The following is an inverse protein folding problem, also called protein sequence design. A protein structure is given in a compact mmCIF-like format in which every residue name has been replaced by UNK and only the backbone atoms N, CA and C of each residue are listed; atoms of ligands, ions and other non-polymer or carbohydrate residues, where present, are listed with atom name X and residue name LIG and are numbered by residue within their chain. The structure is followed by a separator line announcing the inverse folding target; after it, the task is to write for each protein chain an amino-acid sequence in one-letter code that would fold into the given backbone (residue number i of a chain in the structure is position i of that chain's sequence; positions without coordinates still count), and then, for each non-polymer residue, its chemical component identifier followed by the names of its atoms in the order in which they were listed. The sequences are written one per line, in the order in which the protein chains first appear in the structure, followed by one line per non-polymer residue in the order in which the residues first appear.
data_IF_326853534278
#
_entry.id   IF_326853534278
#
_cell.length_a   1.000
_cell.length_b   1.000
_cell.length_c   1.000
_cell.angle_alpha   90.00
_cell.angle_beta   90.00
_cell.angle_gamma   90.00
#
_symmetry.space_group_name_H-M   'P 1'
#
loop_
_entity.id
_entity.type
_entity.pdbx_description
1 polymer ?
#
# COMPACT_ATOMS: atom_id res chain seq x y z
N UNK A 1 -22.93 22.17 -4.16
CA UNK A 1 -23.24 22.63 -5.52
C UNK A 1 -23.27 21.06 -6.53
N UNK A 2 -24.28 20.62 -6.59
CA UNK A 2 -24.41 19.30 -7.38
C UNK A 2 -24.14 19.27 -8.83
N UNK A 3 -23.80 20.24 -9.61
CA UNK A 3 -23.87 20.05 -10.97
C UNK A 3 -22.19 19.86 -11.12
N UNK A 4 -21.15 20.52 -10.61
CA UNK A 4 -19.88 20.45 -9.75
C UNK A 4 -19.63 18.74 -9.67
N UNK A 5 -19.73 18.20 -8.72
CA UNK A 5 -19.77 16.61 -8.43
C UNK A 5 -20.21 15.54 -9.39
N UNK A 6 -21.16 15.99 -10.36
CA UNK A 6 -21.72 15.32 -11.22
C UNK A 6 -20.97 15.24 -12.59
N UNK A 7 -19.97 16.48 -13.00
CA UNK A 7 -18.72 16.57 -13.44
C UNK A 7 -17.87 16.54 -13.66
N UNK A 8 -17.42 15.90 -12.07
CA UNK A 8 -15.67 15.80 -11.63
C UNK A 8 -16.25 13.77 -11.52
N UNK A 9 -17.34 13.39 -11.18
CA UNK A 9 -17.41 11.91 -11.63
C UNK A 9 -17.18 11.41 -13.08
N UNK A 10 -18.43 12.19 -13.89
CA UNK A 10 -18.20 12.05 -15.22
C UNK A 10 -16.77 12.25 -15.61
N UNK A 11 -16.10 13.11 -16.22
CA UNK A 11 -14.65 13.13 -16.79
C UNK A 11 -13.77 11.14 -16.24
N UNK A 12 -13.60 11.78 -14.65
CA UNK A 12 -13.26 10.12 -13.79
C UNK A 12 -13.65 8.98 -15.01
N UNK A 13 -15.26 9.14 -15.09
CA UNK A 13 -15.63 7.94 -15.72
C UNK A 13 -15.08 8.07 -17.51
N UNK A 14 -15.54 9.28 -18.04
CA UNK A 14 -14.98 8.69 -19.57
C UNK A 14 -13.84 8.60 -19.80
N UNK A 15 -12.73 8.82 -18.34
CA UNK A 15 -11.42 8.35 -18.53
C UNK A 15 -11.01 7.44 -18.42
N UNK A 16 -11.95 6.48 -17.36
CA UNK A 16 -11.77 4.93 -16.88
C UNK A 16 -12.37 4.19 -18.36
N UNK A 17 -13.16 5.21 -19.35
CA UNK A 17 -13.70 4.32 -20.59
C UNK A 17 -12.85 4.25 -21.52
N UNK A 18 -11.68 4.63 -21.51
CA UNK A 18 -10.47 5.18 -22.68
C UNK A 18 -11.09 5.91 -23.48
N UNK A 19 -11.89 7.20 -23.00
CA UNK A 19 -12.49 7.70 -24.29
C UNK A 19 -11.89 9.25 -23.90
N UNK A 20 -11.10 9.16 -25.10
CA UNK A 20 -10.20 10.43 -25.11
C UNK A 20 -11.09 11.79 -26.05
N UNK A 21 -11.98 11.30 -26.49
CA UNK A 21 -13.10 12.04 -27.36
C UNK A 21 -13.84 13.10 -26.53
N UNK A 22 -14.53 11.92 -25.29
CA UNK A 22 -15.21 12.89 -24.28
C UNK A 22 -14.41 13.74 -23.17
N UNK A 23 -13.37 13.43 -22.78
CA UNK A 23 -11.94 13.21 -22.10
C UNK A 23 -11.83 14.75 -22.74
N UNK A 24 -11.62 15.18 -23.50
CA UNK A 24 -11.23 16.31 -24.46
C UNK A 24 -12.10 17.15 -24.40
N UNK A 25 -13.59 17.16 -24.91
CA UNK A 25 -14.74 18.09 -24.79
C UNK A 25 -15.15 18.55 -23.50
N UNK A 26 -14.77 17.49 -22.62
CA UNK A 26 -15.35 18.33 -21.30
C UNK A 26 -14.49 19.03 -20.55
N UNK A 27 -12.45 18.64 -21.04
CA UNK A 27 -11.73 19.66 -20.83
C UNK A 27 -11.96 21.27 -21.72
N UNK A 28 -12.59 20.86 -22.49
CA UNK A 28 -12.70 22.25 -23.54
C UNK A 28 -13.80 22.91 -23.33
N UNK A 29 -14.93 22.51 -22.36
CA UNK A 29 -16.75 23.37 -21.69
C UNK A 29 -15.65 23.78 -20.14
N UNK A 30 -14.69 22.83 -19.37
CA UNK A 30 -13.92 23.03 -17.90
C UNK A 30 -13.00 22.48 -17.82
N UNK A 31 -12.45 23.18 -17.98
CA UNK A 31 -10.44 23.16 -17.44
C UNK A 31 -10.64 23.18 -15.95
N UNK A 32 -11.18 23.09 -15.78
CA UNK A 32 -10.54 22.89 -13.62
C UNK A 32 -10.71 21.46 -13.75
N UNK A 33 -11.66 20.70 -14.48
CA UNK A 33 -11.98 18.99 -14.46
C UNK A 33 -10.59 18.52 -14.79
N UNK A 34 -9.49 19.38 -14.98
CA UNK A 34 -8.18 18.30 -15.18
C UNK A 34 -7.74 17.53 -13.88
N UNK A 35 -8.13 18.91 -12.94
CA UNK A 35 -7.98 18.53 -11.23
C UNK A 35 -8.87 17.83 -10.75
N UNK A 36 -9.69 17.11 -11.42
CA UNK A 36 -11.12 16.63 -10.38
C UNK A 36 -10.30 15.41 -9.70
N UNK A 37 -11.51 15.37 -8.71
CA UNK A 37 -10.84 14.19 -7.36
C UNK A 37 -12.09 13.16 -7.49
N UNK A 38 -11.64 12.16 -7.23
CA UNK A 38 -11.99 11.14 -6.55
C UNK A 38 -12.07 10.81 -5.11
N UNK A 39 -13.36 10.19 -5.00
CA UNK A 39 -12.60 9.90 -3.05
C UNK A 39 -11.40 9.53 -2.55
N UNK A 40 -11.20 8.94 -3.28
CA UNK A 40 -9.58 8.46 -3.29
C UNK A 40 -8.67 9.69 -3.16
N UNK A 41 -8.88 10.78 -3.97
CA UNK A 41 -8.41 12.09 -4.19
C UNK A 41 -7.75 11.37 -5.31
N UNK A 42 -7.85 10.89 -6.57
CA UNK A 42 -7.22 10.51 -7.66
C UNK A 42 -7.69 11.63 -8.30
N UNK A 43 -6.94 11.97 -9.60
CA UNK A 43 -7.06 12.25 -10.46
C UNK A 43 -7.71 12.03 -11.65
N UNK A 44 -8.12 12.45 -12.93
CA UNK A 44 -8.16 11.68 -14.18
C UNK A 44 -6.61 11.16 -14.83
N UNK A 45 -5.68 12.02 -14.18
CA UNK A 45 -4.29 11.20 -14.75
C UNK A 45 -3.53 10.31 -13.94
N UNK A 46 -4.30 9.85 -12.86
CA UNK A 46 -3.83 8.67 -12.00
C UNK A 46 -4.75 7.29 -12.56
N UNK A 47 -6.25 8.00 -12.83
CA UNK A 47 -6.88 6.44 -13.57
C UNK A 47 -6.41 6.04 -15.03
N UNK A 48 -5.89 6.71 -16.00
CA UNK A 48 -5.67 6.88 -17.20
C UNK A 48 -3.54 6.19 -16.93
N UNK A 49 -3.21 6.66 -16.04
CA UNK A 49 -2.02 6.12 -15.80
C UNK A 49 -2.06 4.43 -15.21
N UNK A 50 -3.07 4.15 -14.57
CA UNK A 50 -3.20 2.80 -13.88
C UNK A 50 -3.51 1.53 -15.19
N UNK A 51 -4.61 2.15 -15.85
CA UNK A 51 -5.04 1.27 -17.22
C UNK A 51 -3.86 1.95 -18.36
N UNK A 52 -3.27 2.34 -18.54
CA UNK A 52 -2.04 2.53 -19.67
C UNK A 52 -2.91 3.23 -21.16
N UNK A 53 -3.78 4.26 -20.36
CA UNK A 53 -4.96 4.93 -21.55
C UNK A 53 -3.93 6.42 -22.20
N UNK A 54 -3.08 6.25 -22.95
CA UNK A 54 -1.72 7.34 -23.47
C UNK A 54 -2.54 8.41 -24.28
N UNK A 55 -3.84 7.83 -24.81
CA UNK A 55 -4.37 8.90 -25.77
C UNK A 55 -5.18 10.47 -24.90
N UNK A 56 -5.47 9.46 -23.26
CA UNK A 56 -6.45 10.10 -22.44
C UNK A 56 -5.05 10.80 -21.62
N UNK A 57 -4.24 10.00 -21.08
CA UNK A 57 -3.15 11.08 -20.49
C UNK A 57 -2.71 12.37 -21.45
N UNK A 58 -2.04 12.14 -22.70
CA UNK A 58 -1.50 13.04 -23.63
C UNK A 58 -2.43 14.50 -23.47
N UNK A 59 -4.18 14.11 -23.73
CA UNK A 59 -4.90 14.98 -23.61
C UNK A 59 -4.69 15.73 -22.16
N UNK A 60 -4.91 14.97 -21.03
CA UNK A 60 -4.92 15.51 -19.88
C UNK A 60 -3.26 16.23 -19.29
N UNK A 61 -2.44 15.84 -20.06
CA UNK A 61 -0.93 16.65 -20.07
C UNK A 61 -1.02 17.95 -20.83
N UNK A 62 -2.11 17.76 -22.32
CA UNK A 62 -1.81 19.04 -22.79
C UNK A 62 -3.03 20.07 -22.29
N UNK A 63 -3.74 19.65 -21.59
CA UNK A 63 -4.69 20.60 -20.66
C UNK A 63 -4.09 21.05 -19.18
N UNK A 64 -3.11 20.85 -18.84
CA UNK A 64 -2.10 20.85 -17.89
C UNK A 64 -2.58 20.38 -16.60
N UNK A 65 -2.76 18.67 -16.80
CA UNK A 65 -2.36 18.02 -15.40
C UNK A 65 -1.47 18.08 -14.86
N UNK A 66 -1.36 18.06 -13.33
CA UNK A 66 -0.66 17.70 -12.57
C UNK A 66 0.12 16.06 -12.77
N UNK A 67 1.38 16.66 -13.63
CA UNK A 67 1.91 14.68 -13.40
C UNK A 67 2.68 14.42 -12.46
N UNK A 68 2.62 15.27 -11.29
CA UNK A 68 2.92 14.83 -10.10
C UNK A 68 1.79 14.95 -8.80
N UNK A 69 1.05 15.53 -9.27
CA UNK A 69 -0.29 15.21 -8.46
C UNK A 69 -0.46 13.54 -7.61
N UNK A 70 -0.84 13.72 -6.24
CA UNK A 70 -0.92 13.03 -5.15
C UNK A 70 -1.99 12.83 -4.83
N UNK A 71 -2.63 10.67 -4.71
CA UNK A 71 -3.78 10.36 -4.15
C UNK A 71 -3.85 10.70 -2.77
N UNK A 72 -4.62 9.54 -1.79
CA UNK A 72 -4.62 9.17 -0.59
C UNK A 72 -3.46 8.66 -0.17
N UNK A 73 -2.66 7.95 -0.92
CA UNK A 73 -2.32 7.02 -0.50
C UNK A 73 -0.40 8.13 -0.80
N UNK A 74 -0.51 8.52 -1.22
CA UNK A 74 0.89 9.38 -1.65
C UNK A 74 1.40 8.84 -3.24
N UNK A 75 0.93 8.18 -3.87
CA UNK A 75 1.10 7.59 -4.95
C UNK A 75 0.92 8.68 -6.21
N UNK A 76 2.22 9.08 -7.10
CA UNK A 76 1.88 9.72 -8.48
C UNK A 76 0.97 8.74 -9.70
N UNK A 77 0.52 9.32 -10.75
CA UNK A 77 0.11 8.65 -11.92
C UNK A 77 1.34 8.04 -12.33
N UNK A 78 2.88 8.34 -12.44
CA UNK A 78 3.68 7.52 -12.43
C UNK A 78 4.12 6.30 -11.66
N UNK A 79 3.76 6.05 -10.14
CA UNK A 79 3.72 5.17 -9.55
C UNK A 79 2.21 4.00 -9.66
N UNK A 80 1.29 4.85 -10.39
CA UNK A 80 0.14 4.27 -10.77
C UNK A 80 0.41 2.95 -12.17
N UNK A 81 1.30 3.73 -12.71
CA UNK A 81 1.53 3.21 -13.91
C UNK A 81 3.32 2.07 -13.94
N UNK A 82 3.50 2.34 -12.79
CA UNK A 82 4.77 1.44 -12.21
C UNK A 82 3.99 -0.12 -11.76
N UNK A 83 3.34 0.46 -11.08
CA UNK A 83 2.32 -0.80 -10.28
C UNK A 83 1.91 -1.34 -11.18
N UNK A 84 1.59 -0.78 -12.51
CA UNK A 84 0.17 -1.56 -13.04
C UNK A 84 1.36 -2.02 -14.58
N UNK A 85 2.71 -2.14 -14.27
CA UNK A 85 3.77 -2.09 -15.44
C UNK A 85 3.23 -1.59 -16.78
N UNK A 86 2.87 -0.71 -16.90
CA UNK A 86 2.47 0.09 -18.44
C UNK A 86 3.39 1.08 -18.94
N UNK A 87 4.55 0.06 -19.04
CA UNK A 87 5.41 0.87 -19.53
C UNK A 87 5.10 1.59 -21.18
N UNK A 88 4.44 1.83 -21.87
CA UNK A 88 4.92 2.67 -22.78
C UNK A 88 4.11 4.24 -21.98
N UNK A 89 2.99 3.71 -21.10
CA UNK A 89 2.92 5.01 -19.88
C UNK A 89 3.89 5.58 -19.10
N UNK A 90 4.98 4.49 -18.48
CA UNK A 90 5.92 4.69 -17.63
C UNK A 90 6.80 6.16 -18.70
N UNK A 91 7.33 5.83 -19.58
CA UNK A 91 8.02 6.71 -20.48
C UNK A 91 6.96 7.76 -21.06
N UNK A 92 6.05 8.04 -21.08
CA UNK A 92 5.34 8.95 -21.30
C UNK A 92 4.93 9.79 -20.35
N UNK A 93 5.05 9.81 -19.16
CA UNK A 93 5.10 10.43 -17.62
C UNK A 93 6.10 10.64 -17.40
N UNK A 94 7.34 10.14 -17.63
CA UNK A 94 8.90 10.11 -17.36
C UNK A 94 8.90 11.50 -18.33
N UNK A 95 8.44 11.40 -19.62
CA UNK A 95 8.62 12.73 -20.73
C UNK A 95 8.43 13.97 -20.33
N UNK A 96 7.21 13.72 -19.24
CA UNK A 96 6.52 15.27 -18.94
C UNK A 96 6.79 15.24 -17.72
N UNK A 97 7.70 15.02 -16.87
CA UNK A 97 8.29 15.26 -15.70
C UNK A 97 8.09 14.58 -14.60
N UNK A 98 7.15 13.72 -14.53
CA UNK A 98 6.69 12.62 -13.79
C UNK A 98 7.58 11.76 -12.90
N UNK A 99 7.88 11.76 -11.32
CA UNK A 99 8.36 11.38 -10.97
C UNK A 99 7.77 10.56 -9.90
N UNK A 100 8.36 9.44 -9.68
CA UNK A 100 8.37 8.10 -8.69
C UNK A 100 8.03 8.79 -7.45
N UNK A 101 7.77 9.80 -7.00
CA UNK A 101 7.85 9.93 -5.86
C UNK A 101 7.28 9.48 -4.49
N UNK A 102 7.96 8.63 -3.30
CA UNK A 102 7.20 8.62 -2.30
C UNK A 102 7.95 9.09 -1.39
N UNK A 103 7.42 10.32 -0.88
CA UNK A 103 8.55 10.94 0.26
C UNK A 103 7.97 10.15 1.44
N UNK A 104 8.06 8.94 1.55
CA UNK A 104 8.47 8.35 2.97
C UNK A 104 8.55 7.27 2.06
N UNK A 105 9.24 5.86 2.08
CA UNK A 105 9.71 4.92 1.56
C UNK A 105 7.89 3.71 1.19
N UNK A 106 7.82 3.58 0.55
CA UNK A 106 6.92 3.24 -0.79
C UNK A 106 7.73 2.43 -1.92
N UNK A 107 8.39 2.23 -1.28
CA UNK A 107 9.68 1.20 -2.48
C UNK A 107 8.57 -0.42 -2.62
N UNK A 108 7.52 0.34 -3.68
CA UNK A 108 7.59 -0.98 -4.69
C UNK A 108 9.09 -1.71 -5.25
N UNK A 109 9.78 -1.44 -5.22
CA UNK A 109 11.03 -2.13 -5.54
C UNK A 109 10.95 -2.89 -4.42
N UNK A 110 10.58 -4.33 -4.37
CA UNK A 110 11.51 -5.83 -4.33
C UNK A 110 12.55 -5.11 -4.96
N UNK A 111 13.85 -4.64 -3.68
CA UNK A 111 14.79 -5.54 -3.62
C UNK A 111 15.23 -6.86 -3.26
N UNK A 112 14.91 -7.59 -4.20
CA UNK A 112 15.27 -9.10 -4.19
C UNK A 112 16.67 -9.60 -3.31
N UNK A 113 16.06 -8.92 -2.02
CA UNK A 113 17.15 -9.80 -1.40
C UNK A 113 16.94 -10.97 -1.68
N UNK A 114 18.26 -11.95 -2.14
CA UNK A 114 18.27 -13.09 -2.45
C UNK A 114 17.76 -14.02 -1.20
N UNK A 115 16.83 -14.95 -1.31
CA UNK A 115 16.59 -15.92 -0.40
C UNK A 115 17.45 -16.33 0.98
N UNK A 116 16.69 -16.28 2.56
CA UNK A 116 17.16 -16.88 3.11
C UNK A 116 17.41 -18.12 2.86
N UNK A 117 18.73 -18.26 2.51
CA UNK A 117 18.64 -20.13 2.73
C UNK A 117 17.59 -21.06 3.65
N UNK A 118 16.54 -22.01 2.82
CA UNK A 118 15.66 -22.52 4.10
C UNK A 118 16.38 -23.21 5.05
N UNK A 119 16.60 -22.51 6.50
CA UNK A 119 16.97 -23.04 7.73
C UNK A 119 15.97 -21.76 8.44
N UNK A 120 15.52 -23.04 9.56
CA UNK A 120 14.56 -22.14 10.42
C UNK A 120 14.84 -20.78 11.07
N UNK A 121 15.79 -19.94 11.60
CA UNK A 121 16.97 -19.42 12.19
C UNK A 121 16.90 -17.91 11.34
N UNK A 122 16.33 -18.29 9.80
CA UNK A 122 16.50 -16.62 9.41
C UNK A 122 15.62 -15.56 9.48
N UNK A 123 14.06 -16.14 10.05
CA UNK A 123 13.04 -15.13 10.46
C UNK A 123 13.19 -15.60 11.92
N UNK A 124 13.59 -16.36 12.67
CA UNK A 124 13.72 -16.59 14.43
C UNK A 124 14.01 -14.92 14.55
N UNK A 125 13.28 -14.04 14.84
CA UNK A 125 13.98 -12.72 15.40
C UNK A 125 14.45 -13.02 17.09
N UNK A 126 15.54 -12.57 17.45
CA UNK A 126 15.91 -12.39 19.10
C UNK A 126 14.96 -10.96 19.33
N UNK A 127 13.97 -11.50 20.64
CA UNK A 127 13.30 -10.64 21.27
C UNK A 127 13.91 -8.96 21.80
N UNK A 128 14.98 -8.82 22.31
CA UNK A 128 15.97 -7.97 22.33
C UNK A 128 16.34 -7.28 21.65
N UNK A 129 15.80 -7.21 20.20
CA UNK A 129 16.49 -6.43 19.38
C UNK A 129 15.30 -5.48 18.90
N UNK A 130 14.02 -6.17 19.70
CA UNK A 130 12.71 -5.25 19.75
C UNK A 130 12.39 -4.09 20.39
N UNK A 131 12.57 -2.85 20.36
CA UNK A 131 12.43 -1.50 20.72
C UNK A 131 11.10 -1.27 21.27
N UNK A 132 10.47 -1.40 22.29
CA UNK A 132 8.79 -1.33 22.94
C UNK A 132 9.02 0.12 23.54
N UNK A 133 9.89 0.63 23.93
CA UNK A 133 10.14 1.90 24.07
C UNK A 133 9.20 2.95 24.20
N UNK A 134 9.03 2.83 23.05
CA UNK A 134 7.72 3.92 22.48
C UNK A 134 6.48 3.71 22.17
N UNK A 135 6.44 2.33 22.55
CA UNK A 135 5.24 1.31 21.34
C UNK A 135 3.46 1.55 22.02
N UNK A 136 2.69 1.65 20.70
CA UNK A 136 1.45 2.22 20.93
C UNK A 136 0.67 0.60 20.17
N UNK A 137 -0.13 1.08 21.21
CA UNK A 137 -1.15 -0.08 20.99
C UNK A 137 -1.95 0.55 19.71
N UNK A 138 -2.02 -0.17 18.22
CA UNK A 138 -2.49 -0.02 16.93
C UNK A 138 -4.19 -1.16 16.79
N UNK A 139 -4.14 -1.65 17.18
CA UNK A 139 -5.14 -2.39 17.73
C UNK A 139 -5.30 -3.84 18.35
N UNK A 140 -6.35 -4.71 18.13
CA UNK A 140 -6.37 -6.09 19.17
C UNK A 140 -6.44 -6.94 17.73
N UNK A 141 -5.76 -7.89 17.82
CA UNK A 141 -6.66 -9.53 17.17
C UNK A 141 -7.12 -10.40 18.17
N UNK A 142 -7.07 -11.61 17.65
CA UNK A 142 -8.43 -12.44 17.87
C UNK A 142 -7.87 -13.30 19.01
N UNK A 143 -5.85 -13.13 19.53
CA UNK A 143 -5.44 -14.48 20.30
C UNK A 143 -4.40 -13.02 21.09
N UNK A 144 -4.74 -11.39 20.88
CA UNK A 144 -4.16 -10.25 21.82
C UNK A 144 -4.17 -8.89 21.17
N UNK A 145 -2.78 -8.36 21.25
CA UNK A 145 -2.73 -7.05 20.51
C UNK A 145 -1.67 -7.07 19.75
N UNK A 146 -1.52 -5.90 19.04
CA UNK A 146 -0.77 -5.15 17.81
C UNK A 146 -0.40 -3.95 18.24
N UNK A 147 0.90 -3.79 18.11
CA UNK A 147 1.61 -2.68 18.28
C UNK A 147 2.30 -2.42 17.34
N UNK A 148 2.64 -1.14 17.37
CA UNK A 148 3.48 -0.64 16.85
C UNK A 148 4.36 -0.72 17.61
N UNK A 149 5.55 -0.62 17.33
CA UNK A 149 7.36 -0.76 17.72
C UNK A 149 8.06 -0.46 16.87
N UNK A 150 9.45 -0.12 17.05
CA UNK A 150 10.86 -0.14 16.37
C UNK A 150 11.57 -1.56 16.30
N UNK A 151 11.92 -1.70 15.53
CA UNK A 151 13.11 -2.72 15.45
C UNK A 151 14.56 -2.22 14.44
N UNK A 152 15.45 -2.25 14.88
CA UNK A 152 16.36 -1.64 14.45
C UNK A 152 16.69 -0.21 13.54
N UNK A 153 15.93 0.43 14.67
CA UNK A 153 15.03 1.72 13.91
C UNK A 153 13.90 2.12 12.76
N UNK A 154 13.77 1.22 12.30
CA UNK A 154 12.86 0.87 11.56
C UNK A 154 11.31 0.48 12.02
N UNK A 155 10.42 1.22 11.77
CA UNK A 155 8.94 1.25 12.32
C UNK A 155 8.33 -0.16 12.14
N UNK A 156 7.90 -1.41 13.19
CA UNK A 156 7.27 -2.23 12.37
C UNK A 156 5.87 -2.28 13.38
N UNK A 157 5.37 -3.44 12.95
CA UNK A 157 3.76 -3.91 13.83
C UNK A 157 4.32 -5.39 13.68
N UNK A 158 3.71 -5.00 15.53
CA UNK A 158 4.26 -6.74 16.47
C UNK A 158 2.67 -7.30 16.50
N UNK A 159 2.48 -7.92 16.36
CA UNK A 159 1.12 -9.02 16.79
C UNK A 159 1.89 -10.30 18.27
N UNK A 160 1.34 -9.75 18.96
CA UNK A 160 1.66 -10.33 20.43
C UNK A 160 0.83 -11.37 20.89
N UNK A 161 0.97 -12.51 21.15
CA UNK A 161 -0.06 -12.95 22.23
C UNK A 161 -0.38 -12.78 23.60
N UNK A 162 -1.50 -12.62 23.70
CA UNK A 162 -1.28 -12.31 25.42
C UNK A 162 -1.05 -13.33 26.57
N UNK A 163 -0.23 -12.99 27.83
CA UNK A 163 0.47 -13.98 28.62
C UNK A 163 -0.38 -14.66 28.68
N UNK A 164 -2.26 -14.45 29.34
CA UNK A 164 -3.30 -16.00 29.08
C UNK A 164 -3.63 -16.94 28.38
N UNK A 165 -3.13 -16.23 27.47
CA UNK A 165 -3.72 -17.09 26.30
C UNK A 165 -2.28 -17.98 25.79
N UNK A 166 -1.11 -17.38 26.53
CA UNK A 166 0.25 -18.21 25.49
C UNK A 166 0.78 -19.74 26.39
N UNK A 167 -0.14 -20.24 27.27
CA UNK A 167 -0.13 -21.42 27.13
C UNK A 167 -0.77 -22.59 26.62
N UNK A 168 -1.51 -22.01 25.65
CA UNK A 168 -2.79 -23.05 25.14
C UNK A 168 -2.57 -23.55 23.81
N UNK A 169 -2.37 -24.79 23.78
CA UNK A 169 -1.99 -25.61 22.64
C UNK A 169 -2.25 -25.22 21.16
N UNK A 170 -3.60 -25.10 21.22
CA UNK A 170 -4.61 -24.41 20.18
C UNK A 170 -3.80 -23.18 19.95
N UNK A 171 -3.64 -22.20 20.63
CA UNK A 171 -3.40 -20.88 20.39
C UNK A 171 -1.91 -20.79 19.58
N UNK A 172 -1.10 -21.53 20.12
CA UNK A 172 0.25 -21.62 19.85
C UNK A 172 0.52 -22.16 18.69
N UNK A 173 -0.54 -23.30 18.58
CA UNK A 173 -0.58 -23.81 17.12
C UNK A 173 -0.88 -22.87 15.53
N UNK A 174 -2.30 -22.58 16.00
CA UNK A 174 -2.75 -21.33 15.06
C UNK A 174 -1.78 -20.44 14.72
N UNK A 175 -0.73 -19.88 15.99
CA UNK A 175 -0.04 -18.52 15.83
C UNK A 175 1.44 -19.38 14.59
N UNK A 176 2.06 -20.69 14.92
CA UNK A 176 2.59 -21.21 14.35
C UNK A 176 2.01 -21.65 13.03
N UNK A 177 0.99 -21.84 12.71
CA UNK A 177 0.52 -22.20 11.29
C UNK A 177 0.11 -20.85 10.30
N UNK A 178 -0.31 -19.39 11.32
CA UNK A 178 -0.23 -18.31 10.92
C UNK A 178 1.72 -17.70 10.54
N UNK A 179 2.55 -18.08 10.79
CA UNK A 179 4.11 -17.69 11.34
C UNK A 179 4.50 -18.50 9.70
N UNK A 180 4.09 -20.16 9.37
CA UNK A 180 4.13 -20.94 8.18
C UNK A 180 3.58 -20.49 6.86
N UNK A 181 2.64 -20.11 7.15
CA UNK A 181 1.76 -19.04 5.96
C UNK A 181 2.65 -18.06 5.33
N UNK A 182 3.06 -17.18 6.65
CA UNK A 182 3.44 -15.58 6.13
C UNK A 182 4.58 -15.65 5.27
N UNK A 183 5.60 -16.82 5.86
CA UNK A 183 6.82 -17.41 5.23
C UNK A 183 6.92 -17.84 4.04
N UNK A 184 5.36 -18.37 3.39
CA UNK A 184 5.24 -18.80 2.11
C UNK A 184 4.53 -17.62 1.30
N UNK A 185 4.44 -16.64 1.66
CA UNK A 185 3.47 -15.77 1.06
C UNK A 185 4.20 -14.29 1.18
N UNK A 186 5.00 -14.38 -0.37
CA UNK A 186 5.58 -13.26 -0.21
C UNK A 186 4.81 -12.43 -1.82
N UNK A 187 4.02 -11.71 -1.87
CA UNK A 187 3.34 -10.41 -2.64
C UNK A 187 3.47 -9.33 -2.47
N UNK A 188 3.78 -8.66 -3.83
CA UNK A 188 3.75 -7.15 -3.56
C UNK A 188 2.66 -6.56 -2.98
N UNK A 189 1.13 -7.16 -2.86
CA UNK A 189 0.29 -6.54 -2.16
C UNK A 189 -0.40 -7.04 -1.21
N UNK A 190 0.57 -7.65 -0.51
CA UNK A 190 0.22 -8.42 0.99
C UNK A 190 1.80 -7.89 1.95
N UNK A 191 1.10 -7.50 3.13
CA UNK A 191 1.96 -6.94 4.20
C UNK A 191 2.93 -7.96 4.52
N UNK A 192 4.14 -7.55 4.08
CA UNK A 192 5.34 -7.88 4.39
C UNK A 192 5.85 -8.14 5.89
N UNK A 193 6.04 -10.06 5.54
CA UNK A 193 6.49 -10.78 6.56
C UNK A 193 7.96 -10.45 7.33
N UNK A 194 8.37 -10.19 8.21
CA UNK A 194 10.12 -9.71 8.75
C UNK A 194 10.09 -10.81 9.65
N UNK A 195 9.48 -11.38 10.22
CA UNK A 195 9.87 -12.10 11.20
C UNK A 195 9.00 -12.84 12.31
N UNK A 196 8.97 -13.55 13.24
CA UNK A 196 8.73 -13.94 14.26
C UNK A 196 9.18 -14.26 15.88
N UNK A 197 8.64 -14.23 16.86
CA UNK A 197 9.21 -14.89 17.73
C UNK A 197 8.44 -15.98 18.76
N UNK A 198 9.10 -16.98 18.26
CA UNK A 198 8.39 -18.33 18.25
C UNK A 198 9.16 -19.69 19.45
N UNK A 199 10.41 -19.38 20.00
CA UNK A 199 11.47 -19.63 20.94
C UNK A 199 11.04 -19.33 22.50
N UNK A 200 10.50 -18.22 22.44
CA UNK A 200 10.51 -16.89 23.78
C UNK A 200 9.40 -16.84 23.89
N UNK A 201 8.54 -16.32 25.33
CA UNK A 201 8.04 -15.67 25.51
C UNK A 201 7.91 -13.98 25.84
N UNK A 202 6.93 -13.20 25.20
CA UNK A 202 5.55 -13.30 24.57
C UNK A 202 6.16 -14.05 23.16
N UNK A 203 5.07 -14.79 22.78
CA UNK A 203 5.11 -14.99 21.24
C UNK A 203 4.70 -13.91 20.46
N UNK A 204 5.70 -13.68 19.20
CA UNK A 204 5.54 -12.34 18.80
C UNK A 204 5.07 -12.65 16.75
N UNK A 205 4.78 -11.90 16.20
CA UNK A 205 4.35 -12.03 14.83
C UNK A 205 4.83 -10.74 14.62
N UNK A 206 5.90 -10.19 13.16
CA UNK A 206 6.75 -9.45 13.52
C UNK A 206 6.37 -9.20 11.46
N UNK A 207 5.69 -7.74 11.57
CA UNK A 207 5.43 -7.70 10.24
C UNK A 207 5.94 -5.83 9.56
N UNK A 208 5.98 -5.18 8.86
CA UNK A 208 6.00 -4.11 7.94
C UNK A 208 4.65 -3.10 8.57
N UNK A 209 5.19 -2.11 9.04
CA UNK A 209 4.46 -0.94 9.42
C UNK A 209 3.74 0.08 8.40
N UNK A 210 2.57 -0.57 7.83
CA UNK A 210 1.83 0.08 6.98
C UNK A 210 1.52 1.87 7.65
N UNK A 211 1.90 2.70 7.16
CA UNK A 211 1.40 4.41 7.56
C UNK A 211 0.14 4.50 6.47
N UNK A 212 -0.97 4.78 7.09
CA UNK A 212 -1.92 5.57 6.72
C UNK A 212 -3.48 4.23 6.07
N UNK A 213 -3.44 2.82 6.82
CA UNK A 213 -4.21 1.99 6.66
C UNK A 213 -5.23 2.26 7.84
N UNK A 214 -5.72 2.72 7.94
CA UNK A 214 -6.47 3.25 9.19
C UNK A 214 -8.02 1.88 8.86
N UNK A 215 -7.41 0.79 9.83
CA UNK A 215 -8.20 -0.39 10.23
C UNK A 215 -8.39 -1.39 9.28
N UNK A 216 -8.20 -1.73 8.15
CA UNK A 216 -8.50 -2.57 6.79
C UNK A 216 -8.03 -4.25 7.01
N UNK A 217 -6.59 -3.97 7.18
CA UNK A 217 -5.94 -5.27 7.62
C UNK A 217 -5.77 -6.15 8.46
N UNK A 218 -5.95 -5.26 10.02
CA UNK A 218 -6.11 -6.09 11.20
C UNK A 218 -7.27 -6.66 11.73
N UNK A 219 -8.42 -6.33 10.49
CA UNK A 219 -9.46 -6.49 11.67
C UNK A 219 -10.04 -8.18 11.11
N UNK A 220 -9.31 -8.39 9.54
CA UNK A 220 -10.06 -9.58 9.54
C UNK A 220 -9.28 -10.89 9.83
N UNK A 221 -9.61 -11.74 10.95
CA UNK A 221 -9.33 -13.20 11.02
C UNK A 221 -10.12 -13.21 12.40
N UNK A 222 -11.51 -13.11 12.01
CA UNK A 222 -12.53 -13.57 12.83
C UNK A 222 -13.38 -14.95 11.80
N UNK A 223 -12.87 -15.90 12.36
CA UNK A 223 -13.96 -16.89 11.59
C UNK A 223 -14.82 -17.15 12.98
#
# INVERSE_FOLDING_TARGET
DKSLVARTSLILWHTHQNDAAAVRKLLDEDGTLVSARDYDSRTPLHVAALHGWQDVAECLLAKGADVNALDRWQNTPLADAEGAKRHAMIELLKKHGGLTFGKTGSHFEAKSIPPPLTNKADWEINPLELDFTKAVMIGKGSFGEILKANWRGTPIAVKRILPSLSDDRLVIQDFKHEVNLLIKLRHPNIVQFLGAVTETKPLMLVTEFLRGVRNLFWKSTTL
#
